data_IF_860339764359
#
_entry.id   IF_860339764359
#
_cell.length_a   1.000
_cell.length_b   1.000
_cell.length_c   1.000
_cell.angle_alpha   90.00
_cell.angle_beta   90.00
_cell.angle_gamma   90.00
#
_symmetry.space_group_name_H-M   'P 1'
#
loop_
_entity.id
_entity.type
_entity.pdbx_description
1 polymer ?
#
# COMPACT_ATOMS: atom_id res chain seq x y z
N UNK A 1 -31.18 46.49 -39.15
CA UNK A 1 -30.83 46.26 -38.15
C UNK A 1 -31.82 45.31 -37.36
N UNK A 2 -33.46 45.62 -37.87
CA UNK A 2 -34.47 44.15 -37.40
C UNK A 2 -34.18 42.89 -37.96
N UNK A 3 -33.47 42.64 -39.24
CA UNK A 3 -32.75 41.46 -39.70
C UNK A 3 -32.23 40.38 -39.38
N UNK A 4 -30.88 41.54 -39.05
CA UNK A 4 -29.50 41.23 -38.30
C UNK A 4 -30.16 40.49 -37.05
N UNK A 5 -30.76 41.28 -36.10
CA UNK A 5 -31.36 40.90 -34.69
C UNK A 5 -32.15 39.33 -34.98
N UNK A 6 -32.84 39.56 -35.43
CA UNK A 6 -33.44 38.20 -35.80
C UNK A 6 -32.95 37.01 -36.39
N UNK A 7 -32.31 36.99 -37.40
CA UNK A 7 -31.29 36.08 -37.54
C UNK A 7 -30.70 35.33 -36.44
N UNK A 8 -29.89 36.67 -35.06
CA UNK A 8 -28.67 36.48 -34.40
C UNK A 8 -29.64 35.87 -33.35
N UNK A 9 -30.94 35.81 -33.18
CA UNK A 9 -31.90 35.28 -32.17
C UNK A 9 -32.19 33.93 -32.62
N UNK A 10 -32.15 33.85 -33.86
CA UNK A 10 -32.74 32.21 -34.45
C UNK A 10 -31.23 31.07 -34.43
N UNK A 11 -30.07 31.54 -34.48
CA UNK A 11 -29.00 31.30 -34.56
C UNK A 11 -28.50 30.87 -33.04
N UNK A 12 -28.82 31.66 -31.48
CA UNK A 12 -28.72 31.50 -30.77
C UNK A 12 -30.05 30.13 -30.28
N UNK A 13 -31.13 29.74 -30.61
CA UNK A 13 -32.00 29.06 -30.65
C UNK A 13 -31.72 27.93 -30.98
N UNK A 14 -30.73 27.92 -31.65
CA UNK A 14 -30.52 26.91 -32.60
C UNK A 14 -29.62 26.05 -32.03
N UNK A 15 -28.44 27.12 -31.14
CA UNK A 15 -27.51 26.58 -30.14
C UNK A 15 -27.78 26.16 -29.03
N UNK A 16 -29.04 26.16 -28.68
CA UNK A 16 -29.76 25.68 -27.60
C UNK A 16 -29.79 23.94 -27.60
N UNK A 17 -30.36 23.51 -28.45
CA UNK A 17 -30.61 22.68 -28.36
C UNK A 17 -29.86 21.18 -28.46
N UNK A 18 -29.08 21.52 -27.99
CA UNK A 18 -27.44 20.07 -28.35
C UNK A 18 -26.71 20.72 -27.45
N UNK A 19 -27.76 20.90 -25.86
CA UNK A 19 -27.71 19.69 -24.70
C UNK A 19 -27.81 18.64 -24.46
N UNK A 20 -26.52 17.40 -24.86
CA UNK A 20 -26.38 16.58 -24.57
C UNK A 20 -27.26 15.95 -23.62
N UNK A 21 -28.08 15.67 -23.13
CA UNK A 21 -29.05 15.42 -21.94
C UNK A 21 -27.52 14.67 -21.15
N UNK A 22 -27.25 15.12 -20.21
CA UNK A 22 -26.69 14.65 -18.95
C UNK A 22 -28.01 13.46 -18.25
N UNK A 23 -28.52 12.73 -19.51
CA UNK A 23 -28.30 11.11 -18.73
C UNK A 23 -26.89 11.13 -17.85
N UNK A 24 -26.83 11.35 -16.54
CA UNK A 24 -26.45 10.24 -15.59
C UNK A 24 -25.98 9.04 -16.12
N UNK A 25 -25.30 8.74 -16.60
CA UNK A 25 -24.80 7.36 -16.55
C UNK A 25 -24.89 6.90 -15.00
N UNK A 26 -26.07 6.21 -14.67
CA UNK A 26 -25.24 5.59 -13.36
C UNK A 26 -24.74 4.23 -13.82
N UNK A 27 -23.43 4.35 -13.97
CA UNK A 27 -22.55 3.46 -13.86
C UNK A 27 -22.64 2.53 -12.39
N UNK A 28 -23.11 1.65 -12.95
CA UNK A 28 -23.20 0.47 -12.23
C UNK A 28 -22.04 -0.10 -11.71
N UNK A 29 -21.76 0.27 -9.76
CA UNK A 29 -20.57 -0.07 -9.67
C UNK A 29 -20.79 -1.58 -9.88
N UNK A 30 -19.15 -1.88 -10.52
CA UNK A 30 -18.92 -3.57 -10.91
C UNK A 30 -19.01 -4.45 -9.34
N UNK A 31 -19.81 -5.18 -9.97
CA UNK A 31 -20.42 -6.38 -8.69
C UNK A 31 -19.06 -6.78 -7.69
N UNK A 32 -19.00 -6.28 -6.39
CA UNK A 32 -18.34 -6.37 -5.88
C UNK A 32 -17.67 -7.91 -5.82
N UNK A 33 -16.18 -8.24 -5.85
CA UNK A 33 -15.90 -9.66 -6.00
C UNK A 33 -16.28 -10.30 -4.61
N UNK A 34 -16.89 -9.88 -3.85
CA UNK A 34 -17.38 -10.83 -2.36
C UNK A 34 -15.72 -10.38 -1.36
N UNK A 35 -15.44 -11.11 -0.56
CA UNK A 35 -14.74 -10.90 0.39
C UNK A 35 -13.53 -12.29 -0.28
N UNK A 36 -12.37 -11.30 0.31
CA UNK A 36 -11.18 -12.21 -0.18
C UNK A 36 -10.66 -13.21 0.82
N UNK A 37 -10.52 -14.24 0.96
CA UNK A 37 -10.31 -15.74 2.00
C UNK A 37 -8.83 -15.08 1.85
N UNK A 38 -8.23 -14.79 2.77
CA UNK A 38 -6.14 -15.18 3.09
C UNK A 38 -5.82 -16.47 3.19
N UNK A 39 -6.74 -17.31 4.13
CA UNK A 39 -5.86 -18.19 5.01
C UNK A 39 -5.21 -18.03 6.09
N UNK A 40 -4.88 -16.75 6.77
CA UNK A 40 -3.96 -16.39 7.73
C UNK A 40 -4.72 -14.99 8.20
N UNK A 41 -4.48 -14.71 9.42
CA UNK A 41 -4.62 -13.57 9.84
C UNK A 41 -3.47 -12.55 9.43
N UNK A 42 -3.75 -11.62 8.79
CA UNK A 42 -2.49 -10.51 8.72
C UNK A 42 -2.27 -9.87 10.02
N UNK A 43 -0.02 -10.11 10.21
CA UNK A 43 0.14 -9.35 11.51
C UNK A 43 0.55 -7.33 10.90
N UNK A 44 0.32 -7.16 9.90
CA UNK A 44 0.48 -5.82 9.58
C UNK A 44 0.46 -5.59 8.09
N UNK A 45 -0.51 -4.26 7.48
CA UNK A 45 -0.11 -4.21 6.28
C UNK A 45 -0.75 -3.10 5.60
N UNK A 46 -0.40 -2.53 4.18
CA UNK A 46 -0.26 -1.28 3.91
C UNK A 46 -0.74 -1.41 2.52
N UNK A 47 -1.70 -0.44 2.13
CA UNK A 47 -2.42 -0.13 1.33
C UNK A 47 -1.42 0.70 -0.40
N UNK A 48 -1.62 0.51 -1.16
CA UNK A 48 -1.15 0.97 -2.57
C UNK A 48 -1.99 2.00 -2.70
N UNK A 49 -1.80 3.41 -2.74
CA UNK A 49 -2.62 4.19 -3.03
C UNK A 49 -3.07 4.72 -4.46
N UNK A 50 -2.23 3.38 -5.45
CA UNK A 50 -1.80 4.14 -6.85
C UNK A 50 -2.49 2.46 -7.50
N UNK A 51 -2.39 1.41 -7.12
CA UNK A 51 -2.62 0.23 -7.68
C UNK A 51 -3.66 -0.54 -6.54
N UNK A 52 -4.65 -1.36 -7.08
CA UNK A 52 -5.25 -2.03 -6.52
C UNK A 52 -5.07 -3.06 -5.36
N UNK A 53 -3.58 -3.29 -4.77
CA UNK A 53 -2.89 -4.06 -3.61
C UNK A 53 -2.81 -3.74 -2.68
N UNK A 54 -3.13 -4.76 -1.48
CA UNK A 54 -2.41 -4.39 -0.42
C UNK A 54 -1.20 -5.71 0.07
N UNK A 55 -0.56 -4.87 0.64
CA UNK A 55 0.93 -5.67 0.93
C UNK A 55 0.74 -6.23 2.58
N UNK A 56 0.68 -7.46 3.07
CA UNK A 56 0.53 -7.89 4.22
C UNK A 56 1.93 -8.88 4.64
N UNK A 57 1.96 -9.01 6.13
CA UNK A 57 2.76 -9.99 6.58
C UNK A 57 2.16 -10.68 7.69
N UNK A 58 2.44 -11.64 8.12
CA UNK A 58 2.10 -12.95 9.24
C UNK A 58 3.26 -13.01 10.29
N UNK A 59 2.91 -13.34 11.45
CA UNK A 59 3.82 -13.32 12.81
C UNK A 59 3.94 -14.47 12.44
N UNK A 60 5.74 -14.13 12.27
CA UNK A 60 6.69 -15.21 12.76
C UNK A 60 7.10 -15.89 11.06
N UNK A 61 6.64 -15.38 10.18
CA UNK A 61 6.46 -16.02 8.87
C UNK A 61 7.78 -14.80 8.10
N UNK A 62 8.31 -15.58 6.97
CA UNK A 62 9.46 -14.97 6.22
C UNK A 62 8.62 -14.47 5.02
N UNK A 63 7.25 -14.43 4.66
CA UNK A 63 6.47 -14.40 3.58
C UNK A 63 5.74 -13.24 3.34
N UNK A 64 6.13 -12.23 2.35
CA UNK A 64 5.54 -11.13 2.66
C UNK A 64 4.18 -11.75 1.37
N UNK A 65 3.03 -10.92 1.41
CA UNK A 65 1.63 -11.07 0.57
C UNK A 65 1.48 -10.16 -0.17
N UNK A 66 0.95 -9.99 -0.94
CA UNK A 66 0.52 -8.93 -2.08
C UNK A 66 -0.50 -9.58 -2.94
N UNK A 67 -1.77 -8.51 -2.98
CA UNK A 67 -3.39 -9.40 -2.65
C UNK A 67 -3.67 -8.33 -3.67
N UNK A 68 -4.43 -8.12 -4.84
CA UNK A 68 -4.80 -7.81 -5.21
C UNK A 68 -6.11 -7.57 -5.72
N UNK A 69 -6.97 -6.66 -4.38
CA UNK A 69 -8.20 -6.72 -4.21
C UNK A 69 -9.49 -6.67 -5.22
N UNK A 70 -9.17 -6.08 -6.13
CA UNK A 70 -10.15 -6.24 -7.51
C UNK A 70 -10.22 -7.62 -7.94
N UNK A 71 -9.00 -8.30 -7.99
CA UNK A 71 -9.31 -9.25 -8.85
C UNK A 71 -9.16 -10.83 -8.11
N UNK A 72 -9.06 -10.70 -6.47
CA UNK A 72 -8.50 -11.73 -5.89
C UNK A 72 -7.01 -12.28 -5.79
N UNK A 73 -6.20 -11.96 -7.14
CA UNK A 73 -4.86 -12.51 -7.13
C UNK A 73 -3.92 -12.33 -5.89
N UNK A 74 -3.25 -13.70 -5.16
CA UNK A 74 -2.67 -13.24 -4.47
C UNK A 74 -1.11 -13.40 -4.37
N UNK A 75 -0.09 -12.76 -4.12
CA UNK A 75 0.74 -13.19 -4.62
C UNK A 75 2.23 -13.72 -3.41
N UNK A 76 3.39 -14.44 -3.21
CA UNK A 76 4.09 -14.19 -2.37
C UNK A 76 5.03 -13.72 -2.75
N UNK A 77 6.41 -13.91 -1.54
CA UNK A 77 7.42 -13.47 -1.64
C UNK A 77 8.61 -13.61 -0.36
N UNK A 78 9.02 -14.45 -0.41
CA UNK A 78 9.33 -15.18 1.07
C UNK A 78 10.75 -14.30 0.83
N UNK A 79 11.24 -13.61 1.97
CA UNK A 79 12.34 -12.76 2.50
C UNK A 79 12.89 -13.50 3.54
N UNK A 80 14.45 -13.24 3.77
CA UNK A 80 15.57 -13.51 4.26
C UNK A 80 15.00 -14.21 5.59
N UNK A 81 14.69 -13.43 6.48
CA UNK A 81 14.60 -13.50 7.95
C UNK A 81 12.51 -12.95 8.05
N UNK A 82 12.27 -13.26 9.10
CA UNK A 82 10.73 -13.28 9.62
C UNK A 82 10.49 -11.76 9.08
N UNK A 83 9.35 -11.38 8.62
CA UNK A 83 8.53 -10.14 8.01
C UNK A 83 7.49 -9.87 9.29
N UNK A 84 7.50 -8.46 9.69
CA UNK A 84 7.07 -8.01 10.96
C UNK A 84 6.31 -7.03 10.43
N UNK A 85 6.71 -5.21 10.76
CA UNK A 85 6.27 -4.24 9.89
C UNK A 85 6.31 -3.98 8.69
N UNK A 86 5.40 -3.61 7.64
CA UNK A 86 6.00 -2.74 6.55
C UNK A 86 5.62 -1.17 6.20
N UNK A 87 6.28 -0.55 5.92
CA UNK A 87 5.28 0.90 5.28
C UNK A 87 6.06 0.85 3.72
N UNK A 88 5.28 1.60 2.75
CA UNK A 88 5.38 1.62 1.42
C UNK A 88 5.53 2.60 0.96
N UNK A 89 6.59 3.38 0.45
CA UNK A 89 6.99 4.97 -0.46
C UNK A 89 7.64 4.46 -1.53
N UNK A 90 7.27 5.24 -2.97
CA UNK A 90 7.49 5.76 -3.96
C UNK A 90 7.57 4.41 -4.61
N UNK A 91 7.14 3.38 -4.53
CA UNK A 91 6.68 1.49 -4.94
C UNK A 91 7.55 0.81 -4.78
N UNK A 92 8.25 1.43 -3.30
CA UNK A 92 8.75 0.20 -2.35
C UNK A 92 8.33 0.15 -1.19
N UNK A 93 8.37 -0.89 -1.14
CA UNK A 93 8.01 -1.88 0.43
C UNK A 93 9.12 -1.56 1.31
N UNK A 94 9.16 -1.17 2.34
CA UNK A 94 10.23 -1.52 3.91
C UNK A 94 9.82 -2.14 4.45
N UNK A 95 10.20 -3.55 4.80
CA UNK A 95 10.08 -4.60 5.81
C UNK A 95 10.89 -4.69 6.62
N UNK A 96 10.21 -4.50 8.00
CA UNK A 96 11.14 -5.36 8.96
C UNK A 96 11.45 -6.29 9.30
N UNK A 97 12.59 -7.10 9.77
CA UNK A 97 12.87 -8.55 10.08
C UNK A 97 13.24 -8.69 11.53
N UNK A 98 12.75 -9.85 11.72
CA UNK A 98 13.66 -10.30 12.91
C UNK A 98 14.50 -11.35 12.65
N UNK A 99 15.55 -10.93 13.60
CA UNK A 99 17.00 -11.98 13.09
C UNK A 99 17.07 -12.53 14.60
N UNK A 100 16.61 -12.25 15.35
CA UNK A 100 16.14 -12.69 17.06
C UNK A 100 14.70 -12.86 17.25
N UNK A 101 14.66 -13.95 18.73
CA UNK A 101 13.59 -14.12 19.00
C UNK A 101 13.36 -13.12 20.10
N UNK A 102 12.10 -12.39 19.80
CA UNK A 102 12.09 -11.74 20.96
C UNK A 102 11.34 -12.38 22.08
N UNK A 103 12.04 -12.07 23.00
CA UNK A 103 12.07 -12.42 24.34
C UNK A 103 12.35 -10.91 25.00
N UNK A 104 11.66 -11.35 26.50
CA UNK A 104 11.04 -10.28 27.37
C UNK A 104 12.40 -9.79 27.63
N UNK A 105 13.28 -11.14 28.26
CA UNK A 105 14.34 -11.15 29.24
C UNK A 105 15.88 -11.31 27.96
N UNK A 106 15.24 -10.89 27.01
CA UNK A 106 16.91 -10.96 25.72
C UNK A 106 17.25 -9.46 26.11
N UNK A 107 18.01 -9.40 26.85
CA UNK A 107 19.16 -7.97 27.24
C UNK A 107 20.25 -7.56 26.26
N UNK A 108 19.89 -8.51 24.84
CA UNK A 108 20.83 -8.13 23.79
C UNK A 108 22.36 -9.16 23.61
N UNK A 109 22.91 -9.07 22.63
CA UNK A 109 22.84 -7.96 21.61
C UNK A 109 21.46 -7.75 20.52
N UNK A 110 21.00 -6.71 20.38
CA UNK A 110 19.54 -6.72 19.46
C UNK A 110 20.07 -7.00 18.01
N UNK A 111 19.39 -7.65 17.17
CA UNK A 111 19.82 -7.61 15.31
C UNK A 111 18.80 -7.94 14.70
N UNK A 112 18.47 -7.26 13.93
CA UNK A 112 17.57 -6.83 13.12
C UNK A 112 17.62 -6.55 11.11
N UNK A 113 16.98 -6.62 10.52
CA UNK A 113 17.14 -6.34 9.48
C UNK A 113 15.77 -5.45 8.77
N UNK A 114 16.27 -5.04 7.51
CA UNK A 114 15.09 -4.51 6.78
C UNK A 114 15.32 -4.82 5.46
N UNK A 115 14.15 -5.41 4.97
CA UNK A 115 14.44 -5.83 3.30
C UNK A 115 13.41 -4.86 2.31
N UNK A 116 14.33 -4.41 1.45
CA UNK A 116 13.52 -3.25 0.60
C UNK A 116 13.03 -3.96 -0.64
N UNK A 117 11.64 -4.16 -0.65
CA UNK A 117 11.18 -4.58 -2.27
C UNK A 117 10.90 -3.70 -3.02
N UNK A 118 11.02 -3.85 -4.31
CA UNK A 118 10.26 -3.37 -5.65
C UNK A 118 9.09 -3.60 -5.76
N UNK A 119 7.72 -2.71 -5.94
CA UNK A 119 6.29 -3.29 -5.58
C UNK A 119 5.81 -3.51 -7.68
N UNK A 120 6.66 -3.25 -8.08
CA UNK A 120 6.47 -3.10 -9.76
C UNK A 120 6.67 -4.77 -10.06
N UNK A 121 8.04 -5.43 -9.47
CA UNK A 121 8.25 -6.79 -10.17
C UNK A 121 8.04 -7.58 -9.25
N UNK A 122 7.59 -7.32 -7.41
CA UNK A 122 7.37 -8.05 -6.36
C UNK A 122 8.34 -8.89 -6.06
N UNK A 123 9.86 -8.20 -5.86
CA UNK A 123 11.34 -8.94 -6.01
C UNK A 123 11.75 -7.89 -4.75
N UNK A 124 12.54 -8.63 -3.91
CA UNK A 124 13.47 -8.32 -3.67
C UNK A 124 14.63 -7.41 -3.62
N UNK A 125 14.34 -6.14 -3.59
CA UNK A 125 15.56 -5.10 -4.06
C UNK A 125 16.77 -5.35 -3.42
N UNK A 126 17.36 -5.03 -1.44
CA UNK A 126 18.06 -4.82 -1.02
C UNK A 126 18.21 -5.03 0.60
N UNK A 127 18.86 -5.85 0.80
CA UNK A 127 18.76 -6.21 2.53
C UNK A 127 19.42 -5.13 3.43
N UNK A 128 19.02 -4.12 4.45
CA UNK A 128 20.02 -3.67 5.11
C UNK A 128 19.72 -3.94 7.00
N UNK A 129 20.89 -4.34 7.54
CA UNK A 129 21.18 -4.83 9.12
C UNK A 129 21.16 -3.71 9.87
N UNK A 130 20.32 -3.40 10.63
CA UNK A 130 20.08 -2.82 12.08
C UNK A 130 20.16 -3.47 13.23
N UNK A 131 21.28 -2.68 14.06
CA UNK A 131 21.21 -2.98 15.46
C UNK A 131 20.39 -2.85 16.15
N UNK A 132 19.03 -3.22 16.44
CA UNK A 132 17.85 -3.06 16.86
C UNK A 132 16.98 -3.98 17.13
N UNK A 133 16.39 -3.43 17.38
CA UNK A 133 15.39 -5.39 17.52
C UNK A 133 13.97 -4.57 16.77
N UNK A 134 13.35 -4.32 15.39
CA UNK A 134 12.49 -3.41 15.26
C UNK A 134 11.41 -3.54 15.79
N UNK A 135 10.40 -3.02 16.03
CA UNK A 135 9.12 -3.03 16.44
C UNK A 135 8.61 -2.46 15.54
N UNK A 136 8.34 -0.81 14.75
CA UNK A 136 7.55 -0.27 13.77
C UNK A 136 8.66 0.48 12.92
N UNK A 137 7.95 0.81 11.36
CA UNK A 137 8.81 1.67 10.53
C UNK A 137 7.86 2.43 9.89
N UNK A 138 8.33 2.90 9.62
CA UNK A 138 7.86 4.64 8.69
C UNK A 138 8.81 5.11 7.87
N UNK A 139 8.09 5.24 6.44
CA UNK A 139 9.39 6.03 5.50
C UNK A 139 9.05 7.13 5.08
N UNK A 140 9.57 8.15 4.93
CA UNK A 140 9.59 9.41 4.27
C UNK A 140 9.22 9.42 2.73
N UNK A 141 8.62 10.92 2.45
CA UNK A 141 8.62 11.06 0.84
C UNK A 141 10.12 11.46 0.41
N UNK A 142 11.16 11.61 1.40
CA UNK A 142 12.33 11.88 0.41
C UNK A 142 13.54 10.30 0.96
N UNK A 143 13.09 9.63 1.52
CA UNK A 143 13.24 7.79 1.96
C UNK A 143 13.72 7.89 2.74
N UNK A 144 13.53 8.22 4.00
CA UNK A 144 14.27 8.49 5.16
C UNK A 144 13.49 7.29 6.03
N UNK A 145 14.08 6.29 6.32
CA UNK A 145 13.28 5.44 7.30
C UNK A 145 13.67 5.13 9.06
N UNK A 146 12.38 5.53 9.70
CA UNK A 146 12.25 5.53 10.71
C UNK A 146 11.91 4.33 11.20
N UNK A 147 12.87 3.83 12.18
CA UNK A 147 12.65 2.34 13.27
C UNK A 147 12.49 2.67 13.98
N UNK A 148 11.42 2.48 15.20
CA UNK A 148 11.14 1.89 16.47
C UNK A 148 11.86 0.82 17.01
N UNK A 149 12.50 0.78 18.32
CA UNK A 149 13.22 -0.56 18.49
C UNK A 149 12.15 -0.90 19.52
N UNK A 150 11.88 -1.82 19.34
CA UNK A 150 11.18 -3.23 20.56
C UNK A 150 11.58 -3.40 21.74
N UNK A 151 11.71 -2.25 22.20
CA UNK A 151 11.86 -2.63 23.84
C UNK A 151 10.95 -1.20 24.72
N UNK A 152 9.96 -1.53 25.57
CA UNK A 152 9.62 -0.52 26.38
C UNK A 152 10.96 -0.34 27.46
N UNK A 153 10.89 1.13 27.41
CA UNK A 153 12.06 2.22 27.86
C UNK A 153 11.93 1.48 29.31
N UNK A 154 12.66 0.90 30.10
CA UNK A 154 13.78 1.14 30.54
C UNK A 154 15.04 1.92 30.08
N UNK A 155 14.71 3.02 29.74
CA UNK A 155 14.50 4.36 30.61
C UNK A 155 15.56 4.72 31.73
N UNK A 156 16.69 4.93 31.24
CA UNK A 156 17.87 5.80 31.90
C UNK A 156 18.86 4.19 33.15
#
# INVERSE_FOLDING_TARGET
MKAVLKSLLIFVLLMSVVIPSLQGQTVRAESAIGPISLGFTPHDSVLDQNKPVVYMTKLGSKTLYAVNFSTGEMKTLTLPDPAERLDLQKGKLYVTQHKMSHDTYNVGPYSGGIAEVDTETFTLSDTMDIAADPFDIAVDQNGYIYISPGRDSMGI
#
